data_IF_852895665268
#
_entry.id   IF_852895665268
#
_cell.length_a   1.000
_cell.length_b   1.000
_cell.length_c   1.000
_cell.angle_alpha   90.00
_cell.angle_beta   90.00
_cell.angle_gamma   90.00
#
_symmetry.space_group_name_H-M   'P 1'
#
loop_
_entity.id
_entity.type
_entity.pdbx_description
1 polymer ?
#
# COMPACT_ATOMS: atom_id res chain seq x y z
N UNK A 1 -5.37 19.40 1.53
CA UNK A 1 -5.03 19.22 -0.09
C UNK A 1 -3.72 19.24 -0.11
N UNK A 2 -2.78 20.18 0.38
CA UNK A 2 -1.46 20.18 0.26
C UNK A 2 -0.76 19.10 1.15
N UNK A 3 -1.49 18.58 2.22
CA UNK A 3 -1.07 17.40 2.89
C UNK A 3 -0.89 15.96 2.47
N UNK A 4 -2.14 16.07 1.80
CA UNK A 4 -2.62 14.75 0.75
C UNK A 4 -1.57 14.64 -0.54
N UNK A 5 -1.40 15.52 -1.29
CA UNK A 5 -0.39 15.73 -1.92
C UNK A 5 0.90 15.24 -1.49
N UNK A 6 1.53 16.00 -0.33
CA UNK A 6 2.90 15.61 0.04
C UNK A 6 2.72 14.34 0.46
N UNK A 7 2.26 13.62 1.62
CA UNK A 7 2.16 12.36 1.50
C UNK A 7 1.85 11.52 0.36
N UNK A 8 1.10 11.97 -0.70
CA UNK A 8 1.26 10.67 -1.98
C UNK A 8 2.38 11.25 -2.64
N UNK A 9 2.82 11.75 -2.57
CA UNK A 9 4.68 11.93 -3.01
C UNK A 9 5.67 11.40 -2.80
N UNK A 10 5.58 12.08 -0.87
CA UNK A 10 6.94 11.45 -0.62
C UNK A 10 6.72 9.80 0.33
N UNK A 11 5.23 9.92 0.74
CA UNK A 11 5.21 8.53 1.67
C UNK A 11 4.58 7.16 0.46
N UNK A 12 3.99 7.80 -0.66
CA UNK A 12 4.07 6.20 -1.44
C UNK A 12 4.73 5.48 -1.77
N UNK A 13 6.16 6.29 -2.44
CA UNK A 13 7.10 5.16 -2.79
C UNK A 13 7.51 4.33 -1.46
N UNK A 14 7.56 4.74 -0.50
CA UNK A 14 8.42 3.99 0.88
C UNK A 14 6.80 2.99 1.40
N UNK A 15 5.32 3.55 0.91
CA UNK A 15 4.36 2.60 1.43
C UNK A 15 4.15 1.29 0.32
N UNK A 16 4.71 2.03 -1.02
CA UNK A 16 4.82 0.97 -2.11
C UNK A 16 5.70 -0.12 -2.34
N UNK A 17 6.81 0.42 -1.58
CA UNK A 17 8.04 -0.78 -1.26
C UNK A 17 7.66 -1.29 -0.01
N UNK A 18 6.78 -1.50 1.29
CA UNK A 18 6.55 -2.25 2.05
C UNK A 18 5.86 -3.26 1.36
N UNK A 19 4.72 -2.62 0.40
CA UNK A 19 3.28 -3.58 0.16
C UNK A 19 4.22 -4.38 -0.62
N UNK A 20 5.54 -4.21 -1.56
CA UNK A 20 5.89 -5.09 -2.38
C UNK A 20 6.59 -6.27 -1.54
N UNK A 21 7.07 -5.48 -0.35
CA UNK A 21 8.15 -6.27 0.34
C UNK A 21 7.07 -6.90 1.31
N UNK A 22 5.99 -6.75 1.31
CA UNK A 22 4.86 -7.85 2.17
C UNK A 22 4.17 -9.04 0.88
N UNK A 23 4.32 -8.58 -0.21
CA UNK A 23 3.93 -9.59 -1.27
C UNK A 23 4.63 -10.45 -0.92
N UNK A 24 6.22 -10.25 -1.55
CA UNK A 24 7.24 -11.32 -1.37
C UNK A 24 7.42 -12.18 -0.47
N UNK A 25 7.30 -11.66 0.82
CA UNK A 25 7.14 -12.34 2.13
C UNK A 25 5.55 -13.57 1.92
N UNK A 26 4.57 -12.80 1.75
CA UNK A 26 3.37 -13.91 1.51
C UNK A 26 3.93 -14.60 0.24
N UNK A 27 4.10 -14.28 -0.99
CA UNK A 27 4.48 -15.68 -2.01
C UNK A 27 5.56 -16.55 -1.49
N UNK A 28 6.74 -15.96 -0.77
CA UNK A 28 7.91 -17.32 0.05
C UNK A 28 7.10 -17.54 1.51
N UNK A 29 6.41 -17.65 1.42
CA UNK A 29 5.57 -18.61 2.65
C UNK A 29 4.23 -19.18 1.99
N UNK A 30 3.62 -18.99 0.82
CA UNK A 30 2.75 -19.79 -0.07
C UNK A 30 3.40 -21.02 -0.09
N UNK A 31 4.73 -20.10 -0.94
CA UNK A 31 5.58 -21.41 -1.77
C UNK A 31 6.01 -22.40 -0.35
N UNK A 32 6.68 -22.18 0.81
CA UNK A 32 6.68 -23.12 1.75
C UNK A 32 5.70 -23.45 2.35
N UNK A 33 4.19 -23.63 2.24
CA UNK A 33 3.04 -23.69 3.12
C UNK A 33 3.11 -23.18 4.51
N UNK A 34 3.49 -21.90 4.40
CA UNK A 34 3.54 -21.36 5.73
C UNK A 34 2.13 -20.51 5.70
N UNK A 35 1.52 -20.37 6.77
CA UNK A 35 0.43 -19.51 7.36
C UNK A 35 0.67 -17.84 6.90
N UNK A 36 0.16 -17.69 6.27
CA UNK A 36 0.51 -16.37 5.15
C UNK A 36 -0.82 -14.87 5.40
N UNK A 37 -2.31 -15.48 6.34
CA UNK A 37 -2.92 -14.62 6.16
C UNK A 37 -2.03 -13.01 7.35
N UNK A 38 -1.34 -13.19 7.85
CA UNK A 38 -0.86 -11.45 8.22
C UNK A 38 -0.16 -11.00 6.83
N UNK A 39 0.64 -11.59 6.11
CA UNK A 39 1.35 -10.56 5.45
C UNK A 39 -0.09 -10.37 4.27
N UNK A 40 -0.62 -11.26 3.70
CA UNK A 40 -2.01 -10.63 3.05
C UNK A 40 -3.09 -9.86 3.64
N UNK A 41 -2.99 -9.67 5.14
CA UNK A 41 -3.85 -8.74 5.61
C UNK A 41 -3.51 -7.31 6.08
N UNK A 42 -1.69 -7.62 6.03
CA UNK A 42 -0.95 -6.14 5.90
C UNK A 42 -0.91 -5.77 4.33
N UNK A 43 -0.80 -6.12 3.65
CA UNK A 43 -0.74 -6.08 2.37
C UNK A 43 -2.01 -5.50 2.05
N UNK A 44 -2.94 -5.85 2.00
CA UNK A 44 -4.52 -5.40 1.86
C UNK A 44 -4.76 -3.92 2.47
N UNK A 45 -4.28 -3.64 3.55
CA UNK A 45 -4.20 -2.72 4.52
C UNK A 45 -3.36 -1.16 3.68
N UNK A 46 -2.35 -2.05 3.42
CA UNK A 46 -1.41 -1.09 2.60
C UNK A 46 -1.75 -0.49 0.90
N UNK A 47 -2.35 -1.58 0.56
CA UNK A 47 -2.86 -1.61 -1.05
C UNK A 47 -4.33 -0.70 -0.86
N UNK A 48 -5.19 -0.80 0.39
CA UNK A 48 -6.41 -0.03 0.47
C UNK A 48 -5.91 1.43 0.90
N UNK A 49 -4.85 1.67 1.79
CA UNK A 49 -4.00 3.22 1.92
C UNK A 49 -3.58 4.10 0.67
N UNK A 50 -3.30 2.96 -0.33
CA UNK A 50 -2.79 3.60 -1.21
C UNK A 50 -3.83 3.58 -2.08
N UNK A 51 -4.68 3.04 -2.48
CA UNK A 51 -5.82 3.25 -3.60
C UNK A 51 -6.58 4.63 -3.14
N UNK A 52 -6.93 4.36 -1.43
CA UNK A 52 -7.63 5.42 -0.98
C UNK A 52 -7.27 7.10 -1.28
N UNK A 53 -5.67 6.82 -1.03
CA UNK A 53 -4.61 8.32 -0.69
C UNK A 53 -4.78 8.66 -2.55
N UNK A 54 -5.01 7.59 -3.92
CA UNK A 54 -4.71 8.01 -4.98
C UNK A 54 -6.05 8.59 -5.28
N UNK A 55 -7.34 7.86 -5.14
CA UNK A 55 -8.77 8.42 -5.17
C UNK A 55 -9.51 9.31 -4.85
N UNK A 56 -8.61 9.88 -3.88
CA UNK A 56 -9.16 11.19 -2.88
C UNK A 56 -8.25 12.48 -3.72
N UNK A 57 -7.25 11.89 -4.44
CA UNK A 57 -6.33 13.30 -5.41
C UNK A 57 -6.84 13.21 -6.37
N UNK A 58 -7.35 11.88 -7.16
CA UNK A 58 -8.32 12.06 -8.33
C UNK A 58 -9.64 12.75 -8.28
N UNK A 59 -10.45 12.80 -7.46
CA UNK A 59 -11.85 12.93 -7.33
C UNK A 59 -11.16 14.34 -7.05
N UNK A 60 -10.65 14.87 -5.94
CA UNK A 60 -10.49 16.53 -5.96
C UNK A 60 -9.09 17.22 -6.20
N UNK A 61 -8.86 17.48 -7.44
CA UNK A 61 -7.75 18.01 -8.54
C UNK A 61 -7.20 19.31 -7.75
N UNK A 62 -8.77 20.16 -7.72
CA UNK A 62 -8.42 21.53 -7.57
C UNK A 62 -9.27 21.51 -6.29
N UNK A 63 -7.94 22.35 -5.40
CA UNK A 63 -8.40 23.82 -4.24
C UNK A 63 -7.08 24.82 -4.10
#
# INVERSE_FOLDING_TARGET
>A
MIFFAFVGFYLMPIIAFLFIVALLRAIKKIVKDRPYTKEVFWGGVLFATMTWTITLLAIYPNG
#
